data_IF_123918964810
#
_entry.id   IF_123918964810
#
_cell.length_a   1.000
_cell.length_b   1.000
_cell.length_c   1.000
_cell.angle_alpha   90.00
_cell.angle_beta   90.00
_cell.angle_gamma   90.00
#
_symmetry.space_group_name_H-M   'P 1'
#
loop_
_entity.id
_entity.type
_entity.pdbx_description
1 polymer ?
#
# COMPACT_ATOMS: atom_id res chain seq x y z
N UNK A 1 14.64 -14.03 4.36
CA UNK A 1 15.00 -15.20 3.80
C UNK A 1 16.22 -16.03 4.06
N UNK A 2 17.07 -15.16 3.68
CA UNK A 2 18.68 -15.72 4.11
C UNK A 2 18.72 -16.70 5.88
N UNK A 3 18.03 -16.30 6.77
CA UNK A 3 18.24 -16.33 8.11
C UNK A 3 17.31 -16.83 8.87
N UNK A 4 16.02 -16.46 8.41
CA UNK A 4 14.85 -16.81 9.04
C UNK A 4 14.37 -17.14 8.01
N UNK A 5 14.14 -18.05 7.23
CA UNK A 5 13.67 -18.46 5.72
C UNK A 5 12.66 -17.52 5.68
N UNK A 6 11.93 -17.51 4.43
CA UNK A 6 10.63 -16.84 3.94
C UNK A 6 9.45 -16.80 4.48
N UNK A 7 8.79 -17.52 5.46
CA UNK A 7 7.56 -17.67 6.06
C UNK A 7 8.31 -16.43 7.20
N UNK A 8 8.97 -17.22 8.13
CA UNK A 8 9.41 -16.31 9.44
C UNK A 8 9.87 -14.76 9.12
N UNK A 9 10.88 -14.47 7.90
CA UNK A 9 11.41 -13.65 7.53
C UNK A 9 9.82 -12.57 7.31
N UNK A 10 8.78 -12.98 6.12
CA UNK A 10 7.91 -12.37 6.16
C UNK A 10 7.16 -11.75 7.40
N UNK A 11 7.22 -12.44 8.56
CA UNK A 11 6.04 -12.12 9.60
C UNK A 11 7.09 -11.14 10.23
N UNK A 12 8.40 -11.15 10.29
CA UNK A 12 9.17 -10.67 11.08
C UNK A 12 9.18 -8.70 10.62
N UNK A 13 9.28 -8.88 9.49
CA UNK A 13 9.13 -7.54 8.19
C UNK A 13 8.06 -7.19 8.42
N UNK A 14 6.92 -7.54 8.33
CA UNK A 14 5.42 -7.02 7.89
C UNK A 14 5.53 -6.59 9.81
N UNK A 15 5.53 -6.83 10.52
CA UNK A 15 5.65 -6.74 12.34
C UNK A 15 6.85 -5.30 12.47
N UNK A 16 7.56 -5.19 12.40
CA UNK A 16 8.08 -4.19 12.02
C UNK A 16 8.14 -2.77 11.22
N UNK A 17 7.50 -3.55 10.02
CA UNK A 17 7.16 -2.08 9.31
C UNK A 17 5.46 -1.43 9.80
N UNK A 18 4.87 -3.14 10.42
CA UNK A 18 3.50 -2.29 10.91
C UNK A 18 3.28 -1.40 12.36
N UNK A 19 4.54 -1.71 13.26
CA UNK A 19 5.10 -1.09 14.40
C UNK A 19 5.79 0.65 14.21
N UNK A 20 6.38 0.40 13.06
CA UNK A 20 7.64 1.27 12.68
C UNK A 20 6.07 2.65 12.00
N UNK A 21 5.61 2.00 11.30
CA UNK A 21 4.49 2.67 10.38
C UNK A 21 3.80 3.50 11.30
N UNK A 22 3.37 2.51 12.25
CA UNK A 22 1.99 3.07 13.26
C UNK A 22 2.84 4.37 13.99
N UNK A 23 4.12 4.30 14.69
CA UNK A 23 4.66 5.16 15.43
C UNK A 23 4.91 6.49 13.90
N UNK A 24 5.25 6.36 13.30
CA UNK A 24 5.80 7.39 12.52
C UNK A 24 4.30 8.45 12.08
N UNK A 25 3.03 7.45 12.52
CA UNK A 25 1.81 8.30 11.86
C UNK A 25 1.05 8.91 12.71
N UNK A 26 1.91 8.70 14.41
CA UNK A 26 1.50 8.59 15.64
C UNK A 26 1.91 10.42 16.13
N UNK A 27 3.66 10.27 15.43
CA UNK A 27 4.29 11.09 15.72
C UNK A 27 4.08 12.38 14.35
N UNK A 28 3.60 12.24 13.33
CA UNK A 28 3.19 12.92 12.10
C UNK A 28 1.59 13.53 13.03
N UNK A 29 0.88 12.69 13.58
CA UNK A 29 -0.35 13.17 14.24
C UNK A 29 0.03 14.24 15.31
N UNK A 30 0.80 14.05 16.34
CA UNK A 30 0.74 14.58 17.73
C UNK A 30 1.91 15.57 17.85
N UNK A 31 2.90 15.23 16.42
CA UNK A 31 4.25 16.28 16.80
C UNK A 31 4.41 16.93 15.22
N UNK A 32 3.48 16.79 14.71
CA UNK A 32 3.80 16.84 13.65
C UNK A 32 2.71 18.38 12.97
N UNK A 33 2.27 18.84 14.45
CA UNK A 33 1.46 20.02 13.96
C UNK A 33 1.77 21.77 13.25
N UNK A 34 2.65 21.59 13.97
CA UNK A 34 3.58 23.00 13.10
C UNK A 34 3.85 22.87 12.05
N UNK A 35 4.33 21.48 11.81
CA UNK A 35 4.66 21.54 10.20
C UNK A 35 3.75 21.16 9.35
N UNK A 36 2.59 20.99 10.17
CA UNK A 36 1.07 20.78 9.17
C UNK A 36 0.35 22.08 8.75
N UNK A 37 0.81 22.81 10.04
CA UNK A 37 0.28 24.42 9.53
C UNK A 37 1.40 25.27 8.60
N UNK A 38 2.52 24.88 8.88
CA UNK A 38 3.21 25.55 7.87
C UNK A 38 3.25 25.06 6.26
N UNK A 39 3.27 23.93 5.89
CA UNK A 39 3.47 23.27 5.03
C UNK A 39 2.12 22.97 3.76
N UNK A 40 0.41 23.20 5.07
CA UNK A 40 -0.47 23.38 4.02
C UNK A 40 -1.64 23.85 4.52
N UNK A 41 -2.02 25.28 3.82
CA UNK A 41 -3.16 25.85 4.87
C UNK A 41 -4.05 26.05 3.65
N UNK A 42 -5.07 25.93 2.57
CA UNK A 42 -6.50 26.23 2.35
C UNK A 42 -6.37 24.49 1.53
N UNK A 43 -5.18 24.07 1.13
CA UNK A 43 -5.50 22.91 0.13
C UNK A 43 -5.43 21.65 1.18
N UNK A 44 -4.79 21.21 2.26
CA UNK A 44 -5.23 20.03 2.92
C UNK A 44 -6.75 19.93 3.35
N UNK A 45 -6.72 21.25 3.62
CA UNK A 45 -9.07 20.92 3.94
C UNK A 45 -9.24 20.50 3.09
N UNK A 46 -9.40 20.54 1.68
CA UNK A 46 -9.72 19.90 0.14
C UNK A 46 -9.45 18.69 0.22
N UNK A 47 -8.19 17.75 0.22
CA UNK A 47 -8.12 16.62 0.47
C UNK A 47 -8.65 15.95 1.64
N UNK A 48 -8.79 16.56 2.78
CA UNK A 48 -9.19 16.04 4.52
C UNK A 48 -10.67 15.41 4.11
N UNK A 49 -11.23 16.21 4.17
CA UNK A 49 -12.53 15.58 3.69
C UNK A 49 -12.80 14.34 2.51
N UNK A 50 -12.19 14.03 1.93
CA UNK A 50 -12.11 13.01 0.42
C UNK A 50 -11.31 11.98 1.91
N UNK A 51 -9.79 12.38 1.95
CA UNK A 51 -9.54 11.42 2.70
C UNK A 51 -10.09 10.61 4.10
N UNK A 52 -10.77 11.25 5.19
CA UNK A 52 -11.90 11.23 5.98
C UNK A 52 -12.54 9.88 5.40
N UNK A 53 -13.34 9.97 4.27
CA UNK A 53 -14.76 9.72 4.02
C UNK A 53 -14.33 8.38 3.18
N UNK A 54 -13.11 8.11 2.80
CA UNK A 54 -12.33 6.73 2.44
C UNK A 54 -11.12 6.74 2.73
N UNK A 55 -11.02 6.88 4.14
CA UNK A 55 -9.35 6.36 4.73
C UNK A 55 -8.78 5.40 4.62
N UNK A 56 -9.36 4.28 4.72
CA UNK A 56 -9.05 2.78 4.68
C UNK A 56 -8.44 2.43 2.96
N UNK A 57 -9.39 2.98 1.90
CA UNK A 57 -9.24 2.26 0.77
C UNK A 57 -8.23 3.79 0.28
N UNK A 58 -7.99 5.08 0.20
CA UNK A 58 -6.92 5.76 0.48
C UNK A 58 -5.70 5.16 0.31
N UNK A 59 -5.57 4.66 2.07
CA UNK A 59 -4.14 4.54 2.17
C UNK A 59 -3.66 3.62 1.62
N UNK A 60 -4.65 1.84 1.56
CA UNK A 60 -4.56 1.07 0.49
C UNK A 60 -4.13 0.99 -0.94
N UNK A 61 -4.67 2.15 -1.64
CA UNK A 61 -4.64 2.55 -2.35
C UNK A 61 -3.07 3.57 -2.93
N UNK A 62 -2.39 4.40 -2.06
CA UNK A 62 -1.24 4.82 -2.06
C UNK A 62 -0.46 3.72 -1.65
N UNK A 63 -0.28 2.47 -0.86
CA UNK A 63 0.37 1.49 -0.68
C UNK A 63 0.38 0.61 -2.01
N UNK A 64 -0.56 0.31 -2.46
CA UNK A 64 -0.72 -0.27 -4.18
C UNK A 64 -0.06 0.13 -5.12
N UNK A 65 0.05 1.70 -5.09
CA UNK A 65 0.31 2.61 -6.37
C UNK A 65 1.96 2.86 -5.49
N UNK A 66 2.86 1.84 -4.66
CA UNK A 66 4.25 1.75 -4.37
C UNK A 66 4.65 3.22 -4.12
N UNK A 67 3.46 3.91 -3.34
CA UNK A 67 3.91 5.15 -2.60
C UNK A 67 4.98 5.36 -1.19
N UNK A 68 6.05 6.35 -1.57
CA UNK A 68 6.65 6.19 -0.97
C UNK A 68 6.83 5.95 0.63
N UNK A 69 7.12 5.02 1.44
CA UNK A 69 7.16 4.39 2.45
C UNK A 69 6.63 5.54 3.89
N UNK A 70 8.07 6.37 3.83
CA UNK A 70 8.01 7.58 4.68
C UNK A 70 7.47 8.61 4.67
N UNK A 71 7.26 8.65 3.60
CA UNK A 71 7.16 10.20 3.40
C UNK A 71 4.83 9.88 3.50
N UNK A 72 4.60 8.40 3.20
CA UNK A 72 3.08 8.09 3.29
C UNK A 72 2.84 7.90 5.11
N UNK A 73 3.61 7.55 5.77
CA UNK A 73 3.50 7.12 7.11
C UNK A 73 2.87 8.38 7.93
N UNK A 74 4.55 9.82 7.66
CA UNK A 74 3.92 10.97 8.61
C UNK A 74 3.12 11.96 7.78
N UNK A 75 3.08 11.56 6.31
CA UNK A 75 1.62 12.64 5.64
C UNK A 75 0.37 12.30 6.34
N UNK A 76 -0.03 10.98 6.19
CA UNK A 76 -1.26 10.39 6.79
C UNK A 76 -1.80 10.69 8.27
N UNK A 77 -0.70 10.66 9.11
CA UNK A 77 -0.27 11.26 10.21
C UNK A 77 -0.99 12.75 10.17
N UNK A 78 -0.40 13.94 9.26
CA UNK A 78 -1.35 14.74 9.33
C UNK A 78 -2.36 15.47 8.76
N UNK A 79 -2.79 14.43 8.03
CA UNK A 79 -4.50 14.48 7.72
C UNK A 79 -5.38 13.93 8.89
N UNK A 80 -6.62 14.13 8.08
CA UNK A 80 -8.42 13.68 9.43
C UNK A 80 -8.68 12.09 9.05
N UNK A 81 -7.32 11.41 8.53
CA UNK A 81 -7.38 10.22 8.56
C UNK A 81 -8.09 9.24 9.70
N UNK A 82 -8.33 8.35 10.11
CA UNK A 82 -8.58 7.21 11.43
C UNK A 82 -7.23 6.63 11.61
N UNK A 83 -6.22 6.46 13.08
CA UNK A 83 -5.90 5.66 13.31
C UNK A 83 -6.39 4.00 12.29
N UNK A 84 -6.98 3.30 12.96
CA UNK A 84 -7.93 2.17 12.30
C UNK A 84 -7.25 1.92 11.12
N UNK A 85 -8.31 2.81 10.37
CA UNK A 85 -8.05 3.18 8.83
C UNK A 85 -6.32 2.83 8.39
N UNK A 86 -5.89 3.83 8.55
CA UNK A 86 -3.84 4.09 8.22
C UNK A 86 -3.88 2.10 8.30
N UNK A 87 -3.76 1.55 9.90
CA UNK A 87 -3.57 0.49 10.34
C UNK A 87 -3.50 -0.70 8.88
N UNK A 88 -4.73 -0.99 9.49
CA UNK A 88 -5.47 -1.67 8.43
C UNK A 88 -5.37 -2.19 6.49
N UNK A 89 -5.36 -0.54 6.78
CA UNK A 89 -5.21 -0.22 5.04
C UNK A 89 -3.55 -0.19 4.49
N UNK A 90 -2.81 0.08 5.52
CA UNK A 90 -0.78 -0.42 5.73
C UNK A 90 -0.81 -2.03 5.62
N UNK A 91 -1.83 -2.38 6.82
CA UNK A 91 -1.36 -3.87 7.24
C UNK A 91 -1.68 -4.94 5.45
N UNK A 92 -2.90 -4.52 4.91
CA UNK A 92 -3.18 -5.65 4.00
C UNK A 92 -2.55 -4.79 2.81
N UNK A 93 -2.11 -3.57 2.69
CA UNK A 93 -1.57 -3.35 1.46
C UNK A 93 0.50 -3.30 1.15
N UNK A 94 0.61 -4.06 2.33
CA UNK A 94 2.09 -4.62 2.48
C UNK A 94 1.94 -6.05 1.91
N UNK A 95 0.62 -6.71 2.47
CA UNK A 95 0.49 -8.35 2.45
C UNK A 95 -0.01 -8.36 0.77
N UNK A 96 -0.35 -7.69 0.18
CA UNK A 96 -0.84 -8.02 -1.49
C UNK A 96 0.22 -7.69 -2.06
N UNK A 97 1.08 -5.88 -1.76
CA UNK A 97 1.88 -5.31 -2.74
C UNK A 97 3.01 -6.40 -2.48
N UNK A 98 3.70 -7.10 -1.38
CA UNK A 98 4.70 -7.80 -1.24
C UNK A 98 3.78 -9.59 -2.19
N UNK A 99 3.32 -10.02 -2.20
CA UNK A 99 2.60 -10.83 -2.86
C UNK A 99 2.45 -10.58 -4.67
N UNK A 100 2.37 -9.69 -4.81
CA UNK A 100 1.97 -9.33 -6.09
C UNK A 100 3.86 -8.82 -6.54
N UNK A 101 4.77 -8.37 -6.06
CA UNK A 101 5.69 -7.75 -6.77
C UNK A 101 6.78 -9.21 -6.38
N UNK A 102 6.54 -9.96 -5.37
CA UNK A 102 7.52 -11.66 -5.24
C UNK A 102 7.16 -12.33 -6.45
N UNK A 103 5.89 -12.34 -6.91
CA UNK A 103 5.33 -12.97 -8.03
C UNK A 103 5.61 -12.92 -9.05
N UNK A 104 5.59 -11.54 -9.25
CA UNK A 104 6.23 -10.91 -10.68
C UNK A 104 7.95 -11.26 -10.64
N UNK A 105 8.58 -10.77 -9.66
CA UNK A 105 10.40 -11.00 -9.49
C UNK A 105 10.31 -12.49 -9.86
N UNK A 106 9.28 -13.17 -8.90
CA UNK A 106 9.73 -14.75 -9.24
C UNK A 106 9.61 -15.28 -10.55
N UNK A 107 8.76 -14.72 -11.37
CA UNK A 107 8.48 -15.10 -12.48
C UNK A 107 9.24 -14.50 -13.81
N UNK A 108 9.80 -13.27 -13.35
CA UNK A 108 11.23 -12.92 -14.24
C UNK A 108 12.06 -13.67 -13.89
N UNK A 109 12.56 -13.99 -12.71
CA UNK A 109 13.35 -14.63 -12.35
C UNK A 109 13.71 -15.91 -12.92
N UNK A 110 12.44 -16.60 -12.77
CA UNK A 110 12.45 -17.92 -13.62
C UNK A 110 12.96 -17.86 -15.09
N UNK A 111 12.39 -17.07 -15.71
CA UNK A 111 13.14 -16.61 -17.03
C UNK A 111 14.02 -16.34 -16.94
N UNK A 112 14.67 -15.10 -16.29
CA UNK A 112 16.22 -15.01 -16.73
C UNK A 112 17.29 -16.55 -16.47
N UNK A 113 16.75 -16.85 -15.37
CA UNK A 113 17.83 -18.44 -14.90
C UNK A 113 17.49 -19.42 -15.79
N UNK A 114 16.31 -19.49 -16.80
CA UNK A 114 16.20 -20.48 -17.87
C UNK A 114 16.78 -20.20 -19.22
N UNK A 115 17.51 -18.86 -19.71
CA UNK A 115 18.16 -18.21 -20.70
C UNK A 115 16.87 -18.39 -21.51
N UNK A 116 15.89 -18.79 -21.52
CA UNK A 116 14.59 -18.85 -22.25
C UNK A 116 13.96 -17.19 -22.66
N UNK A 117 14.28 -16.36 -23.45
CA UNK A 117 13.79 -14.98 -23.50
C UNK A 117 12.56 -15.11 -24.25
N UNK A 118 12.35 -16.20 -24.78
CA UNK A 118 10.35 -16.22 -25.03
C UNK A 118 9.91 -16.42 -24.40
N UNK A 119 10.29 -17.04 -22.92
CA UNK A 119 9.01 -17.49 -21.81
C UNK A 119 8.68 -16.17 -21.27
N UNK A 120 9.48 -14.96 -21.95
CA UNK A 120 8.14 -13.48 -20.87
C UNK A 120 7.86 -13.17 -22.09
N UNK A 121 6.65 -13.99 -22.97
CA UNK A 121 5.44 -13.87 -23.82
C UNK A 121 4.62 -15.01 -23.37
N UNK A 122 5.11 -15.67 -22.32
CA UNK A 122 3.79 -16.60 -22.17
C UNK A 122 2.89 -16.21 -21.04
N UNK A 123 2.12 -17.02 -21.07
CA UNK A 123 0.46 -16.73 -20.34
C UNK A 123 0.86 -16.97 -19.08
N UNK A 124 1.92 -16.98 -18.22
CA UNK A 124 2.36 -16.69 -16.92
C UNK A 124 2.65 -15.17 -16.91
N UNK A 125 3.37 -14.80 -17.31
CA UNK A 125 3.86 -13.58 -17.21
C UNK A 125 3.51 -12.64 -17.76
N UNK A 126 2.49 -12.67 -18.89
CA UNK A 126 1.17 -12.04 -19.47
C UNK A 126 0.42 -11.82 -17.79
N UNK A 127 -0.11 -12.90 -17.21
CA UNK A 127 -0.94 -12.99 -16.22
C UNK A 127 -0.49 -12.37 -15.02
N UNK A 128 1.07 -12.50 -14.30
CA UNK A 128 1.73 -11.26 -13.52
C UNK A 128 1.90 -10.11 -13.92
N UNK A 129 1.85 -9.60 -15.37
CA UNK A 129 1.70 -8.29 -15.23
C UNK A 129 0.75 -7.77 -15.11
N UNK A 130 -0.46 -9.04 -15.70
CA UNK A 130 -1.97 -8.15 -15.77
C UNK A 130 -2.13 -8.09 -13.91
N UNK A 131 -2.29 -9.05 -13.24
CA UNK A 131 -2.70 -8.68 -12.02
C UNK A 131 -1.38 -7.95 -10.93
N UNK A 132 -0.17 -6.94 -11.37
CA UNK A 132 0.48 -6.22 -10.96
C UNK A 132 0.05 -4.84 -11.11
N UNK A 133 -0.67 -4.77 -12.68
CA UNK A 133 -0.99 -3.51 -13.30
C UNK A 133 -3.01 -3.20 -12.83
N UNK A 134 -3.37 -4.34 -12.49
CA UNK A 134 -4.35 -4.75 -11.87
C UNK A 134 -4.00 -4.60 -10.35
N UNK A 135 -3.59 -4.35 -10.01
CA UNK A 135 -3.01 -3.63 -8.02
C UNK A 135 -3.47 -3.12 -8.36
N UNK A 136 -3.07 -1.67 -8.86
CA UNK A 136 -3.97 -0.03 -9.25
C UNK A 136 -4.86 -0.27 -9.19
N UNK A 137 -5.49 -0.96 -9.51
CA UNK A 137 -7.61 -0.36 -9.54
C UNK A 137 -8.01 -1.52 -8.74
N UNK A 138 -7.28 -2.34 -7.96
CA UNK A 138 -8.53 -3.12 -7.01
C UNK A 138 -9.13 -2.48 -5.77
N UNK A 139 -8.58 -1.18 -5.13
CA UNK A 139 -9.22 -0.18 -4.37
C UNK A 139 -10.35 0.50 -5.33
N UNK A 140 -9.67 0.83 -6.47
CA UNK A 140 -10.83 1.26 -6.90
C UNK A 140 -12.25 0.78 -7.33
N UNK A 141 -12.51 -0.75 -7.50
CA UNK A 141 -13.14 -1.60 -7.84
C UNK A 141 -14.38 -1.88 -6.23
N UNK A 142 -13.19 -1.65 -5.53
CA UNK A 142 -13.80 -1.94 -3.89
C UNK A 142 -14.75 -0.94 -3.40
N UNK A 143 -13.77 0.08 -3.75
CA UNK A 143 -14.98 1.07 -3.18
C UNK A 143 -16.00 1.09 -4.70
N UNK A 144 -16.00 0.85 -5.64
CA UNK A 144 -17.30 1.06 -6.72
C UNK A 144 -18.74 0.19 -6.17
N UNK A 145 -17.74 -1.17 -5.50
CA UNK A 145 -18.34 -2.18 -5.18
C UNK A 145 -19.03 -1.65 -3.66
N UNK A 146 -18.55 -1.25 -2.69
CA UNK A 146 -19.32 -0.50 -1.32
C UNK A 146 -19.74 0.52 -1.61
N UNK A 147 -20.29 1.67 -2.76
CA UNK A 147 -21.00 2.08 -3.79
C UNK A 147 -22.24 1.72 -3.86
N UNK A 148 -22.18 0.57 -4.55
CA UNK A 148 -23.33 -0.39 -5.04
C UNK A 148 -24.26 -0.87 -3.92
N UNK A 149 -22.91 -1.34 -2.85
CA UNK A 149 -24.23 -2.13 -1.66
C UNK A 149 -25.05 -1.12 -0.70
N UNK A 150 -24.90 -0.02 -0.32
CA UNK A 150 -25.56 1.23 -0.23
C UNK A 150 -26.59 1.98 -0.75
N UNK A 151 -27.20 0.67 -2.07
CA UNK A 151 -28.38 1.36 -2.69
C UNK A 151 -29.26 -0.06 -2.31
N UNK A 152 -29.45 -0.67 -1.30
CA UNK A 152 -30.50 -1.57 -0.71
C UNK A 152 -31.07 -1.36 0.75
#
# INVERSE_FOLDING_TARGET
>A
AAIFGPYFGFVYVWLGAMIGSSLAFLIGRYLGRDFAASLIGDKLRKYDEAIERNGFATVLYLRLVYFPFTPMNFGMGLTRVRFGDYFFGTALGIIVGTFIFTFFVGTVKDVWASGRWADLLSWKVIFSLVLFVFSFFIPKILEKVKASGRVV
#
